data_IF_759266698390
#
_entry.id   IF_759266698390
#
_cell.length_a   1.000
_cell.length_b   1.000
_cell.length_c   1.000
_cell.angle_alpha   90.00
_cell.angle_beta   90.00
_cell.angle_gamma   90.00
#
_symmetry.space_group_name_H-M   'P 1'
#
loop_
_entity.id
_entity.type
_entity.pdbx_description
1 polymer ?
#
# COMPACT_ATOMS: atom_id res chain seq x y z
N UNK A 1 -20.42 -10.45 14.11
CA UNK A 1 -19.48 -10.76 13.98
C UNK A 1 -18.99 -9.79 14.55
N UNK A 2 -17.45 -9.81 15.27
CA UNK A 2 -17.15 -8.69 16.15
C UNK A 2 -15.51 -8.23 14.65
N UNK A 3 -15.77 -6.69 14.35
CA UNK A 3 -14.90 -6.28 13.41
C UNK A 3 -13.93 -5.30 14.01
N UNK A 4 -12.73 -5.10 13.07
CA UNK A 4 -11.50 -4.62 13.95
C UNK A 4 -12.05 -2.75 13.96
N UNK A 5 -11.94 -2.78 15.11
CA UNK A 5 -11.84 -0.94 14.85
C UNK A 5 -11.07 -0.24 13.91
N UNK A 6 -9.98 -0.57 13.38
CA UNK A 6 -9.70 0.28 12.18
C UNK A 6 -10.25 -0.53 11.21
N UNK A 7 -10.83 -1.05 10.74
CA UNK A 7 -11.77 -1.80 10.00
C UNK A 7 -13.30 -0.63 9.74
N UNK A 8 -13.35 -0.31 11.06
CA UNK A 8 -15.26 0.33 11.13
C UNK A 8 -14.43 1.47 10.90
N UNK A 9 -12.92 1.82 11.40
CA UNK A 9 -12.95 3.76 11.08
C UNK A 9 -12.73 4.04 9.38
N UNK A 10 -12.05 2.70 9.14
CA UNK A 10 -11.67 2.84 7.12
C UNK A 10 -12.81 2.59 6.24
N UNK A 11 -13.76 1.92 7.04
CA UNK A 11 -15.53 2.24 6.26
C UNK A 11 -16.08 3.16 6.65
N UNK A 12 -16.19 3.98 7.53
CA UNK A 12 -16.69 5.14 8.13
C UNK A 12 -15.88 6.22 7.28
N UNK A 13 -14.74 6.47 6.71
CA UNK A 13 -13.89 7.58 5.90
C UNK A 13 -14.36 7.07 4.48
N UNK A 14 -14.40 5.79 3.66
CA UNK A 14 -14.87 5.39 2.77
C UNK A 14 -16.37 6.04 2.94
N UNK A 15 -17.52 6.00 3.39
CA UNK A 15 -18.82 5.82 2.97
C UNK A 15 -18.67 7.58 3.56
N UNK A 16 -17.84 8.00 4.02
CA UNK A 16 -17.87 9.59 4.17
C UNK A 16 -17.58 10.23 3.38
N UNK A 17 -16.15 10.15 2.83
CA UNK A 17 -15.75 10.93 1.79
C UNK A 17 -16.13 10.46 0.50
N UNK A 18 -16.21 8.84 0.03
CA UNK A 18 -16.68 8.63 -1.23
C UNK A 18 -16.03 8.47 -2.26
N UNK A 19 -14.50 8.16 -1.29
CA UNK A 19 -13.24 8.20 -2.57
C UNK A 19 -13.12 7.01 -3.95
N UNK A 20 -12.70 7.79 -4.81
CA UNK A 20 -12.51 7.29 -6.05
C UNK A 20 -11.39 6.11 -6.37
N UNK A 21 -10.52 6.43 -5.34
CA UNK A 21 -9.28 5.48 -5.63
C UNK A 21 -8.78 5.48 -4.24
N UNK A 22 -8.14 4.73 -4.04
CA UNK A 22 -6.94 4.18 -2.71
C UNK A 22 -6.06 3.52 -2.95
N UNK A 23 -4.73 4.32 -2.42
CA UNK A 23 -3.33 4.00 -2.59
C UNK A 23 -3.20 2.65 -1.33
N UNK A 24 -2.33 1.59 -1.89
CA UNK A 24 -2.31 0.33 -0.86
C UNK A 24 -1.16 0.04 -0.96
N UNK A 25 -0.35 -0.26 0.29
CA UNK A 25 0.96 -0.83 0.33
C UNK A 25 1.07 -1.81 1.46
N UNK A 26 1.77 -2.88 1.31
CA UNK A 26 1.56 -3.97 2.73
C UNK A 26 3.21 -4.20 3.16
N UNK A 27 3.73 -4.62 4.23
CA UNK A 27 4.61 -5.07 4.63
C UNK A 27 4.68 -6.61 5.77
N UNK A 28 5.53 -7.40 5.23
CA UNK A 28 5.79 -8.75 6.23
C UNK A 28 7.13 -8.84 6.17
N UNK A 29 7.27 -8.83 7.30
CA UNK A 29 8.70 -9.66 8.15
C UNK A 29 9.42 -10.91 7.18
N UNK A 30 10.13 -10.48 7.04
CA UNK A 30 10.79 -12.35 5.65
C UNK A 30 11.04 -13.10 6.75
N UNK A 31 11.71 -12.86 7.76
CA UNK A 31 12.59 -13.97 8.92
C UNK A 31 11.24 -14.65 9.92
N UNK A 32 10.29 -14.39 9.55
CA UNK A 32 8.86 -15.11 10.11
C UNK A 32 7.70 -15.66 9.45
N UNK A 33 7.32 -17.18 9.44
CA UNK A 33 6.39 -17.43 9.22
C UNK A 33 4.78 -16.95 9.96
N UNK A 34 3.92 -16.04 8.91
CA UNK A 34 3.05 -15.35 9.71
C UNK A 34 1.84 -16.29 10.14
N UNK A 35 1.65 -16.06 11.14
CA UNK A 35 0.52 -16.60 11.11
C UNK A 35 -0.93 -17.16 10.26
N UNK A 36 -1.91 -18.32 10.22
CA UNK A 36 -2.20 -18.53 9.46
C UNK A 36 -3.03 -17.35 8.84
N UNK A 37 -3.62 -16.88 9.90
CA UNK A 37 -4.74 -16.14 9.91
C UNK A 37 -4.85 -14.66 9.66
N UNK A 38 -2.97 -14.43 9.41
CA UNK A 38 -2.06 -12.66 8.84
C UNK A 38 -1.60 -13.09 7.97
N UNK A 39 -2.19 -11.70 7.04
CA UNK A 39 -1.75 -10.89 5.38
C UNK A 39 -0.45 -11.27 5.87
N UNK A 40 -0.33 -9.99 6.29
CA UNK A 40 0.92 -8.92 6.44
C UNK A 40 1.39 -8.55 8.10
N UNK A 41 2.36 -8.46 8.56
CA UNK A 41 2.71 -7.21 9.41
C UNK A 41 1.77 -5.42 9.50
N UNK A 42 2.04 -5.01 8.20
CA UNK A 42 1.69 -3.65 8.09
C UNK A 42 1.11 -3.64 6.77
N UNK A 43 -0.03 -2.90 6.89
CA UNK A 43 -0.84 -2.30 5.64
C UNK A 43 -1.09 -0.82 5.70
N UNK A 44 -0.76 -0.24 5.08
CA UNK A 44 -0.75 1.19 4.71
C UNK A 44 -1.93 1.59 3.57
N UNK A 45 -2.90 2.70 4.15
CA UNK A 45 -4.31 3.17 3.05
C UNK A 45 -3.98 4.57 2.92
N UNK A 46 -4.10 5.01 1.57
CA UNK A 46 -3.93 6.35 1.58
C UNK A 46 -5.35 6.66 0.41
N UNK A 47 -5.81 7.36 1.23
CA UNK A 47 -7.38 7.82 0.16
C UNK A 47 -7.47 8.93 -0.45
N UNK A 48 -6.03 9.85 0.01
CA UNK A 48 -5.62 11.21 -0.93
C UNK A 48 -4.49 11.55 -0.35
N UNK A 49 -3.98 12.85 -0.61
CA UNK A 49 -2.78 13.06 -0.36
C UNK A 49 -2.67 13.62 1.39
N UNK A 50 -4.14 13.52 2.01
CA UNK A 50 -4.52 14.20 3.02
C UNK A 50 -4.46 13.27 4.08
N UNK A 51 -5.48 11.59 4.15
CA UNK A 51 -5.61 10.55 5.06
C UNK A 51 -4.60 9.95 4.32
N UNK A 52 -3.70 9.17 5.33
CA UNK A 52 -2.88 7.96 5.27
C UNK A 52 -3.64 7.01 6.85
N UNK A 53 -3.81 5.71 6.66
CA UNK A 53 -4.26 4.36 7.65
C UNK A 53 -3.26 3.87 7.74
N UNK A 54 -2.33 3.59 9.03
CA UNK A 54 -1.52 2.31 8.94
C UNK A 54 -2.35 1.27 9.64
N UNK A 55 -2.13 0.16 9.62
CA UNK A 55 -2.60 -1.21 10.54
C UNK A 55 -1.63 -2.31 10.42
N UNK A 56 -1.21 -1.86 11.84
CA UNK A 56 -0.30 -3.23 12.57
C UNK A 56 -1.31 -4.63 12.87
N UNK A 57 -0.83 -5.72 11.82
CA UNK A 57 -1.04 -6.73 12.43
C UNK A 57 -2.34 -7.22 11.76
N UNK A 58 -3.08 -6.64 10.79
CA UNK A 58 -4.42 -6.94 10.52
C UNK A 58 -4.47 -8.41 10.28
N UNK A 59 -5.69 -8.94 10.52
CA UNK A 59 -6.10 -10.40 10.37
C UNK A 59 -6.66 -10.38 8.96
N UNK A 60 -6.49 -11.18 8.53
CA UNK A 60 -7.09 -12.01 7.04
C UNK A 60 -8.56 -11.42 6.88
N UNK A 61 -9.30 -12.00 7.81
CA UNK A 61 -10.87 -12.09 7.98
C UNK A 61 -10.91 -10.41 7.38
N UNK A 62 -10.39 -9.57 8.36
CA UNK A 62 -11.49 -7.72 8.28
C UNK A 62 -10.29 -7.23 7.02
N UNK A 63 -9.24 -7.96 6.18
CA UNK A 63 -8.91 -7.27 5.06
C UNK A 63 -9.45 -7.62 4.12
N UNK A 64 -10.17 -9.08 3.93
CA UNK A 64 -11.02 -9.13 3.10
C UNK A 64 -12.14 -8.68 3.47
N UNK A 65 -12.95 -8.61 4.14
CA UNK A 65 -14.05 -7.88 4.53
C UNK A 65 -14.08 -6.26 4.10
N UNK A 66 -12.81 -5.63 4.09
CA UNK A 66 -12.62 -4.24 3.95
C UNK A 66 -12.46 -4.07 2.56
N UNK A 67 -11.82 -4.85 1.73
CA UNK A 67 -11.65 -5.14 0.36
C UNK A 67 -12.72 -5.58 -0.43
N UNK A 68 -13.33 -6.25 -0.02
CA UNK A 68 -14.79 -6.33 -0.74
C UNK A 68 -15.47 -5.60 -0.31
N UNK A 69 -15.67 -4.44 0.40
CA UNK A 69 -16.22 -3.03 0.44
C UNK A 69 -15.85 -2.19 -0.32
N UNK A 70 -14.28 -2.05 -0.60
CA UNK A 70 -13.88 -1.17 -1.29
C UNK A 70 -14.29 -1.66 -2.70
N UNK A 71 -14.44 -2.53 -3.40
CA UNK A 71 -14.80 -3.18 -4.17
C UNK A 71 -16.39 -2.44 -4.45
N UNK A 72 -17.55 -3.27 -3.51
CA UNK A 72 -19.27 -2.85 -3.50
C UNK A 72 -19.31 -1.72 -3.60
N UNK A 73 -18.08 -0.66 -3.04
CA UNK A 73 -18.42 1.19 -3.50
C UNK A 73 -17.51 1.80 -4.43
N UNK A 74 -16.85 0.68 -5.34
CA UNK A 74 -16.17 1.28 -6.46
C UNK A 74 -14.76 1.89 -6.25
N UNK A 75 -14.80 1.90 -5.34
CA UNK A 75 -13.09 2.34 -5.12
C UNK A 75 -12.25 1.13 -5.41
N UNK A 76 -11.03 2.25 -6.50
CA UNK A 76 -10.08 1.53 -7.57
C UNK A 76 -8.44 1.24 -6.22
N UNK A 77 -8.27 0.59 -5.97
CA UNK A 77 -7.34 0.47 -5.72
C UNK A 77 -5.76 0.49 -6.16
N UNK A 78 -4.82 1.27 -6.03
CA UNK A 78 -4.04 1.44 -6.22
C UNK A 78 -2.79 0.62 -5.58
N UNK A 79 -1.66 -0.25 -6.43
CA UNK A 79 -0.88 -0.58 -5.88
C UNK A 79 0.43 -0.21 -6.56
N UNK A 80 1.58 -1.26 -6.26
CA UNK A 80 2.63 -1.40 -7.04
C UNK A 80 3.61 -2.78 -7.15
N UNK A 81 3.14 -3.44 -8.00
CA UNK A 81 3.40 -4.34 -8.30
C UNK A 81 3.36 -5.87 -7.59
N UNK A 82 3.81 -6.88 -8.40
CA UNK A 82 2.93 -8.43 -7.89
C UNK A 82 2.97 -9.00 -6.57
N UNK A 83 4.21 -8.18 -5.88
CA UNK A 83 4.47 -8.43 -3.83
C UNK A 83 3.14 -8.84 -3.18
N UNK A 84 2.16 -8.15 -3.73
CA UNK A 84 0.92 -8.10 -2.87
C UNK A 84 -0.31 -8.51 -3.40
N UNK A 85 -0.37 -8.73 -4.93
CA UNK A 85 -1.33 -9.56 -5.33
C UNK A 85 -2.33 -10.15 -5.09
N UNK A 86 -1.82 -11.15 -3.96
CA UNK A 86 -2.26 -12.37 -3.48
C UNK A 86 -4.22 -11.99 -2.37
N UNK A 87 -3.47 -11.38 -1.94
CA UNK A 87 -4.67 -10.01 -0.68
C UNK A 87 -5.16 -9.07 -1.42
N UNK A 88 -4.34 -8.30 -3.02
CA UNK A 88 -5.22 -7.33 -2.91
C UNK A 88 -6.26 -7.28 -4.17
N UNK A 89 -5.49 -8.64 -5.10
CA UNK A 89 -6.06 -8.56 -6.83
C UNK A 89 -7.53 -9.46 -6.86
N UNK A 90 -7.50 -10.47 -5.90
CA UNK A 90 -8.94 -11.49 -5.83
C UNK A 90 -9.96 -10.95 -6.08
N UNK A 91 -10.45 -10.68 -7.47
CA UNK A 91 -12.10 -9.69 -7.12
C UNK A 91 -12.83 -8.23 -7.31
N UNK A 92 -11.00 -7.74 -6.98
CA UNK A 92 -11.48 -5.88 -6.75
C UNK A 92 -10.70 -5.25 -7.81
N UNK A 93 -11.92 -4.27 -7.98
CA UNK A 93 -11.42 -3.14 -9.09
C UNK A 93 -9.83 -2.36 -8.50
N UNK A 94 -8.57 -2.64 -9.62
CA UNK A 94 -7.45 -2.32 -8.61
C UNK A 94 -6.71 -2.02 -9.89
N UNK A 95 -5.62 -1.17 -9.59
CA UNK A 95 -4.61 -0.94 -10.93
C UNK A 95 -2.70 -0.86 -10.03
N UNK A 96 -2.75 -2.16 -10.68
CA UNK A 96 -0.92 -2.16 -10.30
C UNK A 96 -0.73 -0.41 -11.62
N UNK A 97 0.63 0.00 -10.51
CA UNK A 97 1.07 1.28 -11.18
C UNK A 97 2.53 0.93 -11.51
N UNK A 98 2.56 -0.09 -11.34
CA UNK A 98 4.25 -0.38 -11.96
C UNK A 98 4.67 -0.10 -13.35
N UNK A 99 5.29 0.71 -13.47
CA UNK A 99 5.82 1.05 -14.97
C UNK A 99 7.12 -0.06 -14.95
N UNK A 100 7.50 -0.38 -16.66
CA UNK A 100 7.77 -0.54 -16.96
C UNK A 100 9.19 0.64 -17.98
N UNK A 101 10.37 -0.38 -18.44
CA UNK A 101 11.08 0.64 -19.02
C UNK A 101 10.66 -0.17 -20.41
N UNK A 102 11.43 0.99 -21.84
CA UNK A 102 11.29 0.45 -22.90
C UNK A 102 11.66 -0.48 -23.31
N UNK A 103 12.44 -1.27 -22.87
CA UNK A 103 12.95 -2.78 -23.10
C UNK A 103 11.79 -4.41 -22.20
N UNK A 104 11.24 -3.57 -21.64
CA UNK A 104 10.05 -4.82 -20.69
C UNK A 104 10.43 -4.34 -19.41
N UNK A 105 11.20 -4.55 -19.19
CA UNK A 105 12.04 -4.48 -17.40
C UNK A 105 11.05 -4.02 -16.88
N UNK A 106 10.62 -4.26 -14.96
CA UNK A 106 9.73 -3.78 -14.17
C UNK A 106 10.50 -2.77 -13.73
N UNK A 107 10.38 -1.44 -13.34
CA UNK A 107 10.91 -0.55 -12.42
C UNK A 107 10.66 -0.98 -10.93
N UNK A 108 11.74 -0.63 -10.06
CA UNK A 108 10.85 -0.64 -8.55
C UNK A 108 10.81 0.47 -8.07
N UNK A 109 9.49 0.31 -7.07
CA UNK A 109 9.04 1.77 -6.54
C UNK A 109 10.11 2.95 -6.09
N UNK A 110 11.84 2.76 -5.79
CA UNK A 110 12.32 3.45 -6.13
C UNK A 110 12.93 4.28 -7.44
N UNK A 111 13.11 3.54 -7.70
CA UNK A 111 13.47 3.80 -9.43
C UNK A 111 12.39 4.80 -10.09
N UNK A 112 11.08 4.01 -9.85
CA UNK A 112 10.03 5.01 -10.38
C UNK A 112 10.40 6.17 -9.44
N UNK A 113 10.32 6.44 -8.28
CA UNK A 113 9.78 7.77 -7.77
C UNK A 113 11.19 8.95 -8.10
N UNK A 114 12.27 8.24 -8.51
CA UNK A 114 13.64 9.13 -9.00
C UNK A 114 12.85 10.01 -10.71
N UNK A 115 12.00 9.14 -11.10
CA UNK A 115 12.12 9.50 -12.62
C UNK A 115 10.99 10.52 -12.70
N UNK A 116 9.96 10.05 -11.57
CA UNK A 116 8.64 10.92 -11.49
C UNK A 116 8.75 12.28 -10.70
N UNK A 117 9.52 12.14 -9.57
CA UNK A 117 9.68 13.37 -8.56
C UNK A 117 11.36 13.75 -8.43
N UNK A 118 12.14 13.17 -9.27
CA UNK A 118 13.62 14.07 -9.54
C UNK A 118 13.84 13.67 -8.10
N UNK A 119 13.72 12.73 -6.64
CA UNK A 119 14.03 12.39 -5.57
C UNK A 119 13.81 11.41 -5.24
N UNK A 120 15.00 10.52 -4.88
CA UNK A 120 15.21 8.96 -4.27
C UNK A 120 14.09 8.92 -3.32
N UNK A 121 12.97 7.53 -2.93
CA UNK A 121 13.11 7.12 -1.96
C UNK A 121 14.04 6.51 -0.79
N UNK A 122 14.47 7.62 -0.01
CA UNK A 122 15.06 7.25 1.05
C UNK A 122 14.29 6.00 1.99
N UNK A 123 14.49 4.61 1.17
CA UNK A 123 14.56 3.43 1.66
C UNK A 123 15.61 2.99 2.73
N UNK A 124 15.94 3.62 3.60
CA UNK A 124 16.96 3.54 4.45
C UNK A 124 16.83 2.98 5.72
N UNK A 125 15.90 1.99 5.50
CA UNK A 125 15.47 1.11 6.53
C UNK A 125 14.53 0.24 5.78
N UNK A 126 15.26 -0.58 5.19
CA UNK A 126 14.84 -2.25 4.34
C UNK A 126 14.59 -3.03 5.66
N UNK A 127 13.52 -4.24 4.99
CA UNK A 127 12.84 -4.73 5.46
C UNK A 127 13.24 -5.48 6.75
N UNK A 128 15.08 -5.68 6.54
CA UNK A 128 15.48 -6.32 7.72
C UNK A 128 15.77 -6.29 9.14
N UNK A 129 15.17 -5.19 9.19
CA UNK A 129 15.92 -4.28 10.54
C UNK A 129 14.07 -4.30 11.46
N UNK A 130 13.05 -4.82 10.76
CA UNK A 130 12.00 -4.25 11.54
C UNK A 130 11.48 -5.73 12.24
N UNK A 131 12.26 -6.86 12.84
CA UNK A 131 10.95 -8.28 12.75
C UNK A 131 11.14 -8.78 13.68
N UNK A 132 11.76 -8.43 15.17
CA UNK A 132 12.00 -9.02 16.26
C UNK A 132 11.46 -8.20 17.38
N UNK A 133 11.29 -7.52 17.18
CA UNK A 133 10.54 -6.87 18.78
C UNK A 133 9.71 -5.70 18.75
N UNK A 134 8.38 -5.62 19.63
CA UNK A 134 7.71 -4.54 19.51
C UNK A 134 8.47 -3.36 20.03
N UNK A 135 9.62 -3.82 21.17
CA UNK A 135 10.36 -2.53 21.41
C UNK A 135 10.93 -1.60 20.54
N UNK A 136 11.67 -2.75 19.51
CA UNK A 136 12.18 -1.90 17.84
C UNK A 136 10.82 -1.50 17.23
N UNK A 137 10.03 -2.22 17.03
CA UNK A 137 9.17 -0.84 16.25
C UNK A 137 8.29 0.21 17.11
N UNK A 138 8.39 0.39 18.46
CA UNK A 138 8.30 1.47 19.29
C UNK A 138 9.45 2.18 18.80
N UNK A 139 10.52 1.72 19.51
CA UNK A 139 11.46 2.95 19.16
C UNK A 139 12.07 3.54 17.89
N UNK A 140 11.22 2.71 16.64
CA UNK A 140 11.47 3.16 15.52
C UNK A 140 10.09 3.07 14.34
N UNK A 141 9.56 3.92 14.93
CA UNK A 141 8.03 3.70 14.62
C UNK A 141 7.80 4.68 13.63
N UNK A 142 8.38 6.01 14.04
CA UNK A 142 8.18 7.23 13.33
C UNK A 142 8.94 6.46 11.66
N UNK A 143 10.03 6.37 11.83
CA UNK A 143 10.99 5.59 10.55
C UNK A 143 9.81 4.86 9.99
N UNK A 144 9.45 3.69 10.69
CA UNK A 144 8.79 2.65 9.88
C UNK A 144 7.09 3.15 9.03
N UNK A 145 6.90 4.54 10.38
CA UNK A 145 5.51 5.07 9.25
C UNK A 145 5.98 6.01 8.30
N UNK A 146 7.06 6.59 8.21
CA UNK A 146 7.45 7.60 6.99
C UNK A 146 7.62 6.24 5.74
N UNK A 147 8.59 5.46 6.05
CA UNK A 147 8.67 4.72 5.07
C UNK A 147 6.98 4.10 4.17
N UNK A 148 6.44 3.48 5.23
CA UNK A 148 5.24 3.17 4.41
C UNK A 148 4.16 4.28 3.94
N UNK A 149 4.13 5.29 4.65
CA UNK A 149 3.50 6.75 3.77
C UNK A 149 4.26 6.98 2.91
N UNK A 150 5.27 6.83 2.37
CA UNK A 150 5.74 7.91 1.15
C UNK A 150 5.42 6.36 0.40
N UNK A 151 5.58 5.34 0.40
CA UNK A 151 5.49 4.39 -0.61
C UNK A 151 3.91 4.10 -0.99
N UNK A 152 2.90 4.77 0.08
CA UNK A 152 1.67 5.12 -0.75
C UNK A 152 1.39 6.56 -1.50
N UNK A 153 2.17 7.23 -0.67
CA UNK A 153 1.98 8.18 -1.36
C UNK A 153 2.26 8.99 -2.90
N UNK A 154 3.40 8.29 -2.76
CA UNK A 154 4.09 8.66 -4.27
C UNK A 154 3.38 7.78 -5.50
N UNK A 155 2.47 6.98 -5.02
CA UNK A 155 1.32 5.88 -6.33
C UNK A 155 0.62 7.04 -6.45
N UNK A 156 -0.18 7.96 -5.80
CA UNK A 156 -0.49 9.33 -5.96
C UNK A 156 0.40 9.88 -7.25
N UNK A 157 0.96 9.89 -6.88
CA UNK A 157 2.34 10.73 -7.88
C UNK A 157 2.47 9.64 -9.54
N UNK A 158 2.91 8.31 -9.25
CA UNK A 158 2.62 7.84 -10.26
C UNK A 158 1.41 7.68 -11.16
N UNK A 159 0.51 7.75 -10.74
CA UNK A 159 -1.01 7.98 -11.07
C UNK A 159 -1.21 9.02 -11.97
N UNK A 160 -0.71 10.10 -11.32
CA UNK A 160 -0.68 11.43 -11.30
C UNK A 160 0.16 11.86 -13.23
N UNK A 161 1.19 11.47 -12.65
CA UNK A 161 2.11 11.36 -13.96
C UNK A 161 1.95 10.37 -14.79
N UNK A 162 1.31 8.93 -14.66
CA UNK A 162 0.40 8.17 -15.79
C UNK A 162 -0.26 8.62 -16.55
N UNK A 163 -1.66 9.58 -15.77
CA UNK A 163 -2.98 10.11 -16.89
C UNK A 163 -2.58 11.79 -17.33
N UNK A 164 -0.68 12.36 -17.18
CA UNK A 164 -0.56 13.31 -17.68
C UNK A 164 0.23 12.62 -19.27
N UNK A 165 0.59 11.71 -19.30
CA UNK A 165 1.54 10.56 -20.52
C UNK A 165 2.36 11.34 -20.51
N UNK A 166 3.00 11.74 -18.67
CA UNK A 166 5.07 11.90 -18.71
C UNK A 166 5.28 10.99 -18.02
N UNK A 167 5.11 10.03 -17.72
CA UNK A 167 5.54 8.56 -17.76
C UNK A 167 5.03 7.43 -18.35
N UNK A 168 6.10 7.34 -19.68
CA UNK A 168 6.24 6.08 -20.99
C UNK A 168 6.42 5.14 -20.66
N UNK A 169 5.61 4.17 -21.26
CA UNK A 169 5.35 2.50 -20.92
C UNK A 169 4.16 1.89 -20.36
N UNK A 170 3.18 2.13 -20.44
CA UNK A 170 2.00 1.91 -19.76
C UNK A 170 1.34 1.46 -21.23
N UNK A 171 0.98 0.00 -21.25
CA UNK A 171 0.07 -0.64 -22.06
C UNK A 171 -1.16 -0.54 -21.68
#
# INVERSE_FOLDING_TARGET
MEESNNSKLIRQFISTFKPNFVAVDAETCCFFKLPSNRAYDYIAFAFSNEYVFLWYRPKKRYLRGLFKFLNDYNVNVLHFGPGDNHYFMTGQNSTDLQPFMPDGTLLSLSKASIIITGMPLDKGCTMSQWSSSPKIIYNHYRELFDYLILDVLILFLIKAARERNRVWYLK
#
